data_IF_696940003820
#
_entry.id   IF_696940003820
#
_cell.length_a   1.000
_cell.length_b   1.000
_cell.length_c   1.000
_cell.angle_alpha   90.00
_cell.angle_beta   90.00
_cell.angle_gamma   90.00
#
_symmetry.space_group_name_H-M   'P 1'
#
loop_
_entity.id
_entity.type
_entity.pdbx_description
1 polymer ?
#
# COMPACT_ATOMS: atom_id res chain seq x y z
N UNK A 1 8.39 -33.15 5.60
CA UNK A 1 9.50 -32.73 5.67
C UNK A 1 8.48 -31.48 6.55
N UNK A 2 7.43 -31.10 7.15
CA UNK A 2 7.10 -30.18 7.48
C UNK A 2 5.85 -30.91 8.84
N UNK A 3 5.88 -32.34 9.22
CA UNK A 3 4.80 -32.67 10.14
C UNK A 3 5.08 -32.45 11.35
N UNK A 4 6.79 -32.61 11.97
CA UNK A 4 7.00 -32.24 13.51
C UNK A 4 7.32 -30.75 13.72
N UNK A 5 6.90 -29.85 13.61
CA UNK A 5 6.98 -28.50 13.65
C UNK A 5 8.20 -27.83 13.92
N UNK A 6 9.63 -28.66 13.61
CA UNK A 6 11.02 -27.79 13.81
C UNK A 6 11.42 -27.69 12.46
N UNK A 7 10.82 -27.47 11.68
CA UNK A 7 11.07 -26.72 9.97
C UNK A 7 10.71 -25.21 10.04
N UNK A 8 11.80 -24.42 10.84
CA UNK A 8 12.07 -23.29 10.80
C UNK A 8 13.50 -23.00 9.52
N UNK A 9 13.06 -21.76 8.25
CA UNK A 9 14.29 -21.82 7.60
C UNK A 9 13.73 -19.86 7.46
N UNK A 10 14.49 -18.80 7.04
CA UNK A 10 14.18 -17.99 6.89
C UNK A 10 14.91 -17.43 4.86
N UNK A 11 15.38 -16.14 4.84
CA UNK A 11 15.72 -15.52 3.71
C UNK A 11 17.03 -16.53 2.60
N UNK A 12 17.27 -17.79 3.53
CA UNK A 12 18.67 -17.70 3.19
C UNK A 12 18.03 -19.22 1.83
N UNK A 13 16.95 -19.67 1.80
CA UNK A 13 16.23 -20.40 0.90
C UNK A 13 16.40 -19.40 -0.83
N UNK A 14 16.18 -18.11 -0.40
CA UNK A 14 16.38 -17.93 -1.58
C UNK A 14 17.67 -16.98 -2.32
N UNK A 15 18.47 -17.85 -1.59
CA UNK A 15 20.18 -17.46 -1.92
C UNK A 15 20.34 -19.29 -1.86
N UNK A 16 19.94 -20.19 -1.77
CA UNK A 16 19.93 -21.40 -2.36
C UNK A 16 19.13 -21.17 -3.94
N UNK A 17 18.09 -21.18 -3.74
CA UNK A 17 17.38 -20.77 -5.00
C UNK A 17 18.20 -19.90 -6.25
N UNK A 18 19.07 -18.83 -5.75
CA UNK A 18 19.63 -17.93 -6.80
C UNK A 18 20.59 -18.97 -7.03
N UNK A 19 21.54 -19.73 -6.13
CA UNK A 19 22.52 -20.67 -6.86
C UNK A 19 22.30 -21.70 -7.72
N UNK A 20 20.54 -22.01 -7.77
CA UNK A 20 20.26 -23.42 -8.53
C UNK A 20 20.00 -22.25 -9.96
N UNK A 21 19.50 -20.92 -9.87
CA UNK A 21 19.44 -20.40 -11.27
C UNK A 21 20.54 -19.99 -12.18
N UNK A 22 21.87 -20.00 -10.90
CA UNK A 22 22.92 -19.17 -11.44
C UNK A 22 23.67 -20.50 -12.44
N UNK A 23 23.40 -21.82 -11.51
CA UNK A 23 23.98 -22.80 -12.51
C UNK A 23 23.05 -23.38 -13.72
N UNK A 24 22.06 -22.93 -13.74
CA UNK A 24 20.79 -22.99 -15.08
C UNK A 24 21.30 -22.02 -16.06
N UNK A 25 21.54 -21.04 -15.79
CA UNK A 25 21.97 -19.88 -16.72
C UNK A 25 23.06 -20.50 -17.43
N UNK A 26 24.08 -20.97 -16.75
CA UNK A 26 25.54 -21.20 -17.03
C UNK A 26 25.70 -22.32 -17.48
N UNK A 27 25.15 -23.60 -17.59
CA UNK A 27 25.25 -25.26 -17.49
C UNK A 27 23.92 -25.39 -18.60
N UNK A 28 22.67 -24.72 -18.45
CA UNK A 28 21.42 -24.76 -19.61
C UNK A 28 20.47 -25.82 -19.09
N UNK A 29 20.61 -26.60 -18.34
CA UNK A 29 20.35 -27.80 -17.19
C UNK A 29 20.46 -27.36 -15.51
N UNK A 30 18.70 -27.39 -14.61
CA UNK A 30 18.85 -28.15 -13.20
C UNK A 30 20.02 -28.37 -12.33
N UNK A 31 21.11 -28.27 -11.20
CA UNK A 31 21.54 -29.01 -10.57
C UNK A 31 21.30 -30.41 -9.98
N UNK A 32 19.94 -30.52 -10.23
CA UNK A 32 18.85 -31.81 -9.07
C UNK A 32 18.48 -32.41 -10.31
N UNK A 33 18.36 -32.08 -11.36
CA UNK A 33 17.02 -32.61 -12.72
C UNK A 33 17.49 -34.03 -11.98
N UNK A 34 16.04 -34.24 -11.98
CA UNK A 34 15.95 -36.10 -11.88
C UNK A 34 14.44 -36.17 -12.66
N UNK A 35 14.10 -37.77 -13.21
CA UNK A 35 12.93 -37.93 -14.21
C UNK A 35 11.69 -37.79 -12.63
N UNK A 36 12.02 -38.26 -11.78
CA UNK A 36 10.83 -38.24 -10.29
C UNK A 36 10.76 -36.81 -9.58
N UNK A 37 9.52 -36.30 -8.78
CA UNK A 37 9.97 -35.35 -8.16
C UNK A 37 10.71 -36.12 -6.71
N UNK A 38 10.05 -37.42 -6.37
CA UNK A 38 10.51 -38.13 -5.50
C UNK A 38 12.23 -37.94 -5.24
N UNK A 39 13.12 -38.44 -6.63
CA UNK A 39 14.45 -38.56 -6.88
C UNK A 39 15.31 -37.23 -6.75
N UNK A 40 13.93 -36.08 -7.22
CA UNK A 40 14.45 -34.63 -6.77
C UNK A 40 14.92 -34.11 -5.33
N UNK A 41 14.39 -34.36 -5.30
CA UNK A 41 14.08 -34.22 -3.69
C UNK A 41 15.37 -34.68 -2.63
N UNK A 42 15.20 -36.10 -3.11
CA UNK A 42 16.28 -37.04 -2.92
C UNK A 42 17.77 -36.40 -2.83
N UNK A 43 18.16 -35.79 -4.42
CA UNK A 43 19.03 -35.38 -4.48
C UNK A 43 19.27 -33.89 -3.81
N UNK A 44 18.40 -32.81 -3.45
CA UNK A 44 18.69 -31.81 -3.24
C UNK A 44 18.74 -32.21 -1.55
N UNK A 45 18.57 -32.97 -1.07
CA UNK A 45 18.52 -33.59 0.66
C UNK A 45 19.45 -33.87 0.81
N UNK A 46 20.53 -34.78 -0.53
CA UNK A 46 22.01 -34.97 -0.32
C UNK A 46 22.78 -34.25 -1.25
N UNK A 47 22.26 -32.92 -1.13
CA UNK A 47 23.36 -32.42 -2.15
C UNK A 47 24.54 -32.55 -1.83
N UNK A 48 25.15 -32.51 -1.13
CA UNK A 48 26.40 -32.66 -0.52
C UNK A 48 27.48 -33.66 -1.23
N UNK A 49 26.65 -35.11 -1.91
CA UNK A 49 27.11 -35.78 -2.33
C UNK A 49 26.20 -35.89 -4.27
N UNK A 50 25.68 -34.79 -4.20
CA UNK A 50 25.18 -35.09 -5.20
C UNK A 50 24.88 -34.02 -6.49
N UNK A 51 25.20 -32.85 -5.59
CA UNK A 51 25.68 -31.46 -6.38
C UNK A 51 26.97 -32.03 -6.94
N UNK A 52 27.22 -31.39 -8.20
CA UNK A 52 28.56 -31.52 -8.58
C UNK A 52 28.81 -30.67 -9.94
N UNK A 53 29.70 -30.21 -10.83
CA UNK A 53 29.66 -29.59 -12.19
C UNK A 53 29.92 -30.74 -12.98
N UNK A 54 29.57 -30.68 -14.30
CA UNK A 54 29.68 -31.36 -15.07
C UNK A 54 31.22 -30.85 -15.40
N UNK A 55 32.03 -32.08 -15.96
CA UNK A 55 33.26 -31.84 -16.45
C UNK A 55 33.79 -31.77 -17.75
N UNK A 56 32.25 -32.01 -18.57
CA UNK A 56 32.92 -31.75 -20.17
C UNK A 56 33.46 -30.40 -20.70
N UNK A 57 34.41 -30.29 -21.07
CA UNK A 57 34.83 -29.13 -22.22
C UNK A 57 33.94 -28.53 -22.70
N UNK A 58 32.73 -28.59 -23.08
CA UNK A 58 31.97 -27.71 -23.33
C UNK A 58 31.31 -26.64 -22.89
N UNK A 59 31.75 -26.86 -21.47
CA UNK A 59 31.28 -25.62 -20.87
C UNK A 59 32.21 -24.35 -20.37
N UNK A 60 32.84 -23.43 -20.88
CA UNK A 60 33.33 -22.78 -20.18
C UNK A 60 33.08 -21.33 -18.98
N UNK A 61 33.37 -22.44 -17.72
CA UNK A 61 32.45 -21.49 -16.80
C UNK A 61 34.09 -21.76 -15.85
N UNK A 62 34.15 -20.26 -15.29
CA UNK A 62 35.04 -20.11 -14.58
C UNK A 62 34.90 -20.29 -13.13
N UNK A 63 36.12 -20.31 -12.37
CA UNK A 63 36.62 -20.80 -11.27
C UNK A 63 35.52 -20.18 -10.60
N UNK A 64 35.32 -19.22 -10.28
CA UNK A 64 34.92 -17.94 -9.47
C UNK A 64 33.28 -18.12 -9.38
N UNK A 65 33.17 -18.33 -10.88
CA UNK A 65 31.57 -18.53 -11.03
C UNK A 65 30.80 -19.79 -10.02
N UNK A 66 32.26 -21.24 -10.41
CA UNK A 66 31.89 -22.49 -9.59
C UNK A 66 32.05 -22.20 -7.91
N UNK A 67 33.26 -21.36 -7.66
CA UNK A 67 33.24 -21.12 -6.02
C UNK A 67 31.71 -19.98 -5.65
N UNK A 68 31.37 -19.48 -6.47
CA UNK A 68 29.75 -18.69 -6.10
C UNK A 68 28.86 -19.88 -5.83
N UNK A 69 28.85 -20.58 -6.77
CA UNK A 69 27.59 -21.49 -6.82
C UNK A 69 27.68 -22.59 -5.84
N UNK A 70 29.22 -22.95 -5.41
CA UNK A 70 29.18 -23.93 -4.07
C UNK A 70 29.12 -23.43 -2.40
N UNK A 71 29.41 -21.92 -2.69
CA UNK A 71 28.95 -21.13 -1.11
C UNK A 71 27.43 -20.55 -1.23
N UNK A 72 26.20 -20.89 -2.79
CA UNK A 72 24.38 -21.07 -2.52
C UNK A 72 24.36 -22.09 -2.13
N UNK A 73 24.48 -22.79 -3.13
CA UNK A 73 23.73 -24.43 -2.89
C UNK A 73 25.10 -25.48 -2.22
N UNK A 74 25.40 -24.58 -0.77
CA UNK A 74 25.57 -25.59 0.35
C UNK A 74 24.71 -25.57 1.59
N UNK A 75 25.04 -26.31 2.73
CA UNK A 75 24.05 -26.32 3.73
C UNK A 75 23.37 -24.72 4.21
N UNK A 76 22.67 -24.41 4.90
CA UNK A 76 22.18 -22.98 5.30
C UNK A 76 23.64 -22.31 6.25
N UNK A 77 24.40 -23.08 7.69
CA UNK A 77 25.06 -22.38 8.05
C UNK A 77 26.17 -21.93 7.61
N UNK A 78 26.82 -22.04 6.09
CA UNK A 78 27.85 -21.57 5.24
C UNK A 78 27.30 -21.08 4.04
N UNK A 79 26.51 -20.90 3.80
CA UNK A 79 25.45 -19.91 2.99
C UNK A 79 26.19 -18.59 2.59
N UNK A 80 26.54 -18.07 2.00
CA UNK A 80 26.40 -16.74 1.50
C UNK A 80 24.98 -16.09 2.02
N UNK A 81 25.13 -14.23 2.16
CA UNK A 81 23.96 -13.56 2.09
C UNK A 81 23.67 -13.78 3.44
N UNK A 82 24.49 -14.09 4.67
CA UNK A 82 24.14 -14.06 6.32
C UNK A 82 23.99 -12.66 6.37
N UNK A 83 25.47 -12.42 5.66
CA UNK A 83 24.92 -10.62 6.10
C UNK A 83 24.85 -10.01 4.85
N UNK A 84 24.04 -9.90 4.49
CA UNK A 84 22.97 -9.43 3.47
C UNK A 84 23.78 -9.85 2.16
N UNK A 85 24.05 -8.61 1.46
CA UNK A 85 23.85 -8.48 0.08
C UNK A 85 25.51 -7.69 0.17
N UNK A 86 26.33 -7.78 1.31
CA UNK A 86 27.57 -6.99 1.62
C UNK A 86 28.73 -8.54 0.84
N UNK A 87 28.10 -9.69 1.26
CA UNK A 87 28.43 -10.93 0.93
C UNK A 87 29.14 -10.95 -0.86
N UNK A 88 28.10 -10.75 -1.50
CA UNK A 88 27.99 -11.30 -2.72
C UNK A 88 28.94 -9.98 -3.53
N UNK A 89 28.63 -8.40 -3.19
CA UNK A 89 29.46 -7.77 -3.72
C UNK A 89 31.28 -7.37 -3.32
N UNK A 90 31.54 -8.83 -2.53
CA UNK A 90 32.44 -8.43 -2.02
C UNK A 90 33.53 -9.96 -2.59
N UNK A 91 32.40 -10.80 -3.18
CA UNK A 91 32.68 -12.14 -4.18
C UNK A 91 33.53 -12.07 -5.62
N UNK A 92 34.72 -12.27 -5.87
CA UNK A 92 35.52 -12.25 -6.58
C UNK A 92 34.95 -12.38 -8.00
N UNK A 93 33.54 -13.16 -8.16
CA UNK A 93 32.93 -13.11 -9.57
C UNK A 93 31.94 -11.74 -9.81
N UNK A 94 31.47 -11.00 -8.59
CA UNK A 94 31.37 -9.90 -9.47
C UNK A 94 31.84 -8.67 -9.31
N UNK A 95 33.79 -9.31 -9.35
CA UNK A 95 34.69 -7.81 -9.67
C UNK A 95 34.63 -7.13 -10.64
N UNK A 96 34.46 -6.19 -10.78
CA UNK A 96 34.58 -4.93 -11.91
C UNK A 96 33.07 -4.35 -11.49
N UNK A 97 31.60 -4.85 -11.28
CA UNK A 97 30.35 -4.29 -10.90
C UNK A 97 30.47 -2.91 -10.08
N UNK A 98 29.25 -1.92 -10.65
CA UNK A 98 29.29 -1.09 -9.97
C UNK A 98 27.71 -1.26 -9.19
N UNK A 99 27.65 -1.71 -8.22
CA UNK A 99 26.72 -1.85 -7.97
C UNK A 99 25.42 -0.92 -7.54
N UNK A 100 26.16 0.37 -7.43
CA UNK A 100 25.34 1.75 -6.99
C UNK A 100 24.81 2.05 -9.04
N UNK A 101 25.67 1.84 -9.45
CA UNK A 101 24.70 2.70 -11.19
C UNK A 101 24.12 1.16 -11.97
N UNK A 102 24.11 0.42 -11.49
CA UNK A 102 23.54 -1.09 -12.07
C UNK A 102 22.44 -0.79 -12.68
N UNK A 103 21.69 -0.14 -12.06
CA UNK A 103 20.38 -0.16 -12.60
C UNK A 103 20.59 0.97 -13.71
N UNK A 104 21.47 1.69 -13.89
CA UNK A 104 21.12 2.81 -14.75
C UNK A 104 22.22 1.97 -16.09
N UNK A 105 22.83 1.31 -16.18
CA UNK A 105 23.95 0.52 -16.97
C UNK A 105 23.11 0.19 -18.10
N UNK A 106 23.64 0.37 -19.66
CA UNK A 106 22.87 -0.54 -20.59
C UNK A 106 22.57 -2.20 -20.23
N UNK A 107 21.92 -2.73 -20.38
CA UNK A 107 21.33 -4.01 -20.04
C UNK A 107 22.28 -5.27 -21.18
N UNK A 108 22.60 -6.28 -21.11
CA UNK A 108 23.28 -7.11 -22.05
C UNK A 108 22.39 -7.15 -23.39
N UNK A 109 21.20 -7.68 -22.90
CA UNK A 109 19.89 -7.76 -23.78
C UNK A 109 18.93 -6.81 -23.46
N UNK A 110 18.12 -6.37 -25.31
CA UNK A 110 17.34 -5.26 -24.93
C UNK A 110 16.12 -6.44 -25.87
N UNK A 111 14.56 -6.47 -24.64
CA UNK A 111 13.56 -7.31 -25.48
C UNK A 111 12.77 -6.42 -26.93
N UNK A 112 13.06 -7.17 -27.94
CA UNK A 112 12.27 -6.49 -28.94
C UNK A 112 10.56 -6.52 -28.52
N UNK A 113 9.74 -5.62 -28.47
CA UNK A 113 8.76 -4.90 -28.12
C UNK A 113 8.12 -4.18 -29.41
N UNK A 114 7.11 -5.29 -29.87
CA UNK A 114 5.76 -4.16 -30.96
C UNK A 114 5.29 -3.42 -30.48
N UNK A 115 4.82 -3.65 -29.33
CA UNK A 115 3.34 -2.32 -28.63
C UNK A 115 3.80 -2.68 -27.17
N UNK A 116 2.86 -1.69 -26.28
CA UNK A 116 2.32 -2.04 -25.15
C UNK A 116 1.50 -3.15 -24.77
N UNK A 117 1.05 -3.46 -25.31
CA UNK A 117 0.33 -4.61 -24.96
C UNK A 117 0.86 -6.08 -25.35
N UNK A 118 2.14 -5.81 -26.28
CA UNK A 118 2.52 -7.32 -26.78
C UNK A 118 3.41 -8.01 -25.91
N UNK A 119 2.54 -9.57 -26.06
CA UNK A 119 2.72 -10.42 -24.94
C UNK A 119 3.73 -11.59 -25.60
N UNK A 120 3.90 -11.47 -26.61
CA UNK A 120 5.12 -12.34 -27.78
C UNK A 120 6.59 -13.07 -26.69
N UNK A 121 6.81 -12.32 -25.88
CA UNK A 121 7.97 -12.52 -24.77
C UNK A 121 7.49 -13.66 -23.69
N UNK A 122 6.25 -13.55 -23.74
CA UNK A 122 5.65 -14.98 -22.67
C UNK A 122 5.14 -16.15 -23.16
N UNK A 123 5.31 -17.15 -22.80
CA UNK A 123 4.79 -18.59 -23.20
C UNK A 123 3.38 -18.45 -22.63
N UNK A 124 2.49 -18.01 -23.57
CA UNK A 124 0.85 -18.13 -23.11
C UNK A 124 0.31 -19.61 -23.90
N UNK A 125 -0.17 -20.15 -22.57
CA UNK A 125 -0.85 -21.00 -23.00
C UNK A 125 -2.45 -20.85 -23.26
N UNK A 126 -2.58 -20.77 -23.89
CA UNK A 126 -4.14 -20.47 -24.60
C UNK A 126 -5.28 -21.41 -24.26
N UNK A 127 -4.74 -22.51 -23.40
CA UNK A 127 -5.74 -23.63 -22.75
C UNK A 127 -6.28 -22.93 -21.42
N UNK A 128 -5.65 -22.88 -20.60
CA UNK A 128 -5.10 -22.22 -19.14
C UNK A 128 -6.64 -20.92 -18.82
N UNK A 129 -7.46 -20.57 -19.72
CA UNK A 129 -8.44 -19.88 -19.60
C UNK A 129 -9.94 -20.68 -18.69
N UNK A 130 -9.06 -20.88 -17.31
CA UNK A 130 -10.10 -21.77 -16.60
C UNK A 130 -10.82 -20.44 -16.18
N UNK A 131 -11.86 -21.15 -16.58
CA UNK A 131 -13.41 -20.24 -15.84
C UNK A 131 -13.06 -21.21 -14.40
N UNK A 132 -13.28 -20.10 -13.55
CA UNK A 132 -13.52 -20.68 -11.67
C UNK A 132 -14.56 -21.34 -11.66
N UNK A 133 -14.61 -22.83 -11.31
CA UNK A 133 -16.07 -22.89 -10.86
C UNK A 133 -16.34 -22.93 -9.23
N UNK A 134 -15.26 -22.12 -8.75
CA UNK A 134 -15.56 -21.71 -7.35
C UNK A 134 -16.77 -20.96 -6.72
N UNK A 135 -17.63 -21.40 -6.24
CA UNK A 135 -18.96 -20.50 -5.77
C UNK A 135 -18.57 -20.08 -4.62
N UNK A 136 -19.01 -18.90 -3.93
CA UNK A 136 -18.86 -18.19 -2.85
C UNK A 136 -19.62 -19.19 -1.71
N UNK A 137 -18.65 -19.03 -0.75
CA UNK A 137 -19.30 -19.73 0.09
C UNK A 137 -20.31 -19.42 1.37
N UNK A 138 -21.21 -20.01 1.86
CA UNK A 138 -22.24 -19.79 2.11
C UNK A 138 -22.16 -18.75 3.18
N UNK A 139 -23.03 -17.43 3.20
CA UNK A 139 -23.07 -16.44 4.23
C UNK A 139 -24.06 -16.50 5.23
N UNK A 140 -23.58 -16.61 6.91
CA UNK A 140 -24.35 -16.54 7.51
C UNK A 140 -24.92 -15.04 7.93
N UNK A 141 -26.37 -14.90 8.12
CA UNK A 141 -27.96 -13.93 8.14
C UNK A 141 -27.02 -12.75 9.24
N UNK A 142 -26.43 -13.31 10.53
CA UNK A 142 -26.02 -12.33 11.37
C UNK A 142 -25.11 -11.90 10.91
N UNK A 143 -23.49 -12.41 10.82
CA UNK A 143 -22.56 -11.57 10.12
C UNK A 143 -21.45 -12.77 9.61
N UNK A 144 -21.77 -12.58 8.34
CA UNK A 144 -20.51 -13.53 7.13
C UNK A 144 -19.34 -13.43 7.55
N UNK A 145 -18.76 -12.68 8.10
CA UNK A 145 -16.94 -12.34 8.03
C UNK A 145 -16.42 -12.15 6.79
N UNK A 146 -16.57 -13.04 5.31
CA UNK A 146 -16.20 -13.40 4.31
C UNK A 146 -15.25 -11.93 3.71
N UNK A 147 -15.27 -10.95 3.99
CA UNK A 147 -14.66 -10.23 3.50
C UNK A 147 -13.49 -9.69 4.18
N UNK A 148 -13.30 -10.44 5.61
CA UNK A 148 -12.61 -9.69 6.49
C UNK A 148 -10.79 -9.68 5.89
N UNK A 149 -11.01 -10.84 5.80
CA UNK A 149 -9.62 -10.87 5.08
C UNK A 149 -8.84 -10.29 3.98
N UNK A 150 -9.61 -9.28 3.64
CA UNK A 150 -9.38 -8.43 2.21
C UNK A 150 -9.18 -7.15 3.11
N UNK A 151 -9.86 -6.67 3.67
CA UNK A 151 -10.01 -5.07 4.61
C UNK A 151 -8.55 -4.93 4.87
N UNK A 152 -7.91 -3.75 4.14
CA UNK A 152 -6.59 -3.78 3.99
C UNK A 152 -5.59 -3.53 2.63
N UNK A 153 -6.60 -4.56 1.96
CA UNK A 153 -6.26 -4.93 0.48
C UNK A 153 -5.58 -3.68 -0.73
N UNK A 154 -6.83 -2.89 -0.46
CA UNK A 154 -6.91 -1.89 -1.94
C UNK A 154 -5.65 -0.77 -1.15
N UNK A 155 -5.11 -0.49 -2.42
CA UNK A 155 -4.02 0.51 -2.64
C UNK A 155 -4.38 0.99 -4.01
N UNK A 156 -3.80 2.27 -3.51
CA UNK A 156 -4.22 3.36 -4.91
C UNK A 156 -3.20 4.34 -4.77
N UNK A 157 -1.84 3.91 -5.59
CA UNK A 157 -0.90 4.87 -5.92
C UNK A 157 -0.66 6.44 -5.40
N UNK A 158 -0.25 7.30 -5.29
CA UNK A 158 -0.18 8.63 -5.16
C UNK A 158 -1.27 9.17 -4.51
N UNK A 159 -2.12 8.24 -3.57
CA UNK A 159 -3.37 8.82 -2.65
C UNK A 159 -2.51 8.80 -1.31
N UNK A 160 -3.16 10.40 -1.20
CA UNK A 160 -2.36 10.72 0.45
C UNK A 160 -3.13 9.71 1.45
N UNK A 161 -4.14 9.02 1.07
CA UNK A 161 -4.90 8.22 2.38
C UNK A 161 -4.35 6.78 1.83
N UNK A 162 -3.39 6.79 1.22
CA UNK A 162 -2.86 5.11 0.60
C UNK A 162 -1.70 4.97 2.43
N UNK A 163 -1.44 3.89 2.75
CA UNK A 163 -0.55 3.13 2.92
C UNK A 163 1.18 4.07 3.16
N UNK A 164 1.23 4.67 2.01
CA UNK A 164 2.17 5.52 1.80
C UNK A 164 2.22 6.66 1.14
N UNK A 165 0.76 7.17 1.61
CA UNK A 165 0.66 8.37 1.17
C UNK A 165 0.69 8.71 3.31
N UNK A 166 0.89 10.73 2.97
CA UNK A 166 0.92 11.36 4.06
C UNK A 166 -0.56 11.80 4.07
N UNK A 167 -1.51 12.03 5.44
CA UNK A 167 -2.12 13.16 5.35
C UNK A 167 -1.33 14.48 5.99
N UNK A 168 -1.62 15.48 5.12
CA UNK A 168 -1.40 16.92 6.00
C UNK A 168 -1.63 17.18 7.24
N UNK A 169 -0.31 16.63 8.08
CA UNK A 169 -0.63 17.09 9.27
C UNK A 169 -0.71 18.56 9.59
N UNK A 170 -1.90 19.13 9.74
CA UNK A 170 -1.79 20.71 10.49
C UNK A 170 -1.39 19.81 11.78
N UNK A 171 -0.12 20.49 11.41
CA UNK A 171 0.74 21.12 13.22
C UNK A 171 -0.33 21.60 13.53
N UNK A 172 -0.86 21.27 14.90
CA UNK A 172 -1.36 22.38 15.93
C UNK A 172 -0.44 23.46 15.33
N UNK A 173 -0.41 24.30 15.23
CA UNK A 173 0.29 25.72 15.31
C UNK A 173 -0.46 25.85 16.99
N UNK A 174 0.57 26.03 17.95
CA UNK A 174 0.56 26.43 19.16
C UNK A 174 -0.13 27.91 18.97
N UNK A 175 -1.22 28.23 19.28
CA UNK A 175 -1.63 29.50 18.76
C UNK A 175 -1.16 30.03 19.56
N UNK A 176 -0.76 31.43 19.57
CA UNK A 176 0.16 32.45 20.36
C UNK A 176 -0.53 32.77 21.69
N UNK A 177 -2.51 32.42 21.39
CA UNK A 177 -3.16 33.20 22.29
C UNK A 177 -3.09 31.56 23.40
N UNK A 178 -2.45 30.67 23.13
CA UNK A 178 -2.67 29.45 24.14
C UNK A 178 -1.75 29.58 24.87
N UNK A 179 -0.56 29.65 24.47
CA UNK A 179 0.82 30.55 25.65
C UNK A 179 0.22 31.72 26.70
N UNK A 180 -0.47 32.53 25.55
CA UNK A 180 -0.99 33.74 27.13
C UNK A 180 -2.15 33.19 27.87
N UNK A 181 -3.28 32.12 27.67
CA UNK A 181 -4.22 32.05 28.43
C UNK A 181 -3.41 30.58 28.97
N UNK A 182 -2.32 30.26 29.33
CA UNK A 182 -2.01 28.89 29.86
C UNK A 182 -0.94 29.74 31.06
N UNK A 183 -0.16 30.80 30.44
CA UNK A 183 0.18 32.05 31.63
C UNK A 183 -0.68 32.64 32.70
N UNK A 184 -1.80 33.24 32.00
CA UNK A 184 -3.12 33.77 32.79
C UNK A 184 -3.92 33.05 33.35
N UNK A 185 -3.89 31.34 33.28
CA UNK A 185 -4.72 30.83 34.21
C UNK A 185 -3.70 30.47 35.27
N UNK A 186 -2.44 30.36 35.03
CA UNK A 186 -1.53 30.33 36.05
C UNK A 186 -1.23 31.18 37.32
N UNK A 187 -1.48 32.61 36.60
CA UNK A 187 -1.74 33.29 37.46
C UNK A 187 -3.07 33.88 38.36
N UNK A 188 -3.63 33.46 37.77
CA UNK A 188 -5.13 33.33 38.24
C UNK A 188 -5.61 32.15 39.56
N UNK A 189 -4.72 31.11 39.36
CA UNK A 189 -4.45 29.97 40.29
C UNK A 189 -3.72 30.79 41.11
N UNK A 190 -2.75 31.01 41.40
CA UNK A 190 -2.09 31.77 42.61
C UNK A 190 -2.57 32.85 43.07
N UNK A 191 -3.30 33.69 42.35
CA UNK A 191 -4.19 34.26 42.99
C UNK A 191 -5.50 34.03 43.76
N UNK A 192 -5.61 32.67 43.21
CA UNK A 192 -6.99 32.02 44.10
C UNK A 192 -6.52 31.29 45.19
N UNK A 193 -5.18 30.72 45.47
CA UNK A 193 -4.08 30.47 46.16
C UNK A 193 -3.87 31.10 47.28
N UNK A 194 -3.82 32.47 47.31
CA UNK A 194 -3.57 33.50 48.08
C UNK A 194 -4.61 34.13 48.65
N UNK A 195 -5.78 34.80 47.83
CA UNK A 195 -7.06 34.58 48.75
C UNK A 195 -7.56 33.76 49.24
N UNK A 196 -7.41 32.23 49.36
CA UNK A 196 -7.49 31.86 50.00
C UNK A 196 -7.10 31.38 51.29
N UNK A 197 -6.16 31.09 50.97
CA UNK A 197 -4.86 31.68 52.59
C UNK A 197 -5.03 33.23 53.18
N UNK A 198 -5.38 34.41 52.92
CA UNK A 198 -5.81 35.37 53.32
C UNK A 198 -7.73 35.04 54.15
N UNK A 199 -8.43 34.13 53.53
CA UNK A 199 -9.52 33.50 54.10
C UNK A 199 -9.15 32.63 55.20
N UNK A 200 -8.32 31.70 55.00
CA UNK A 200 -7.87 31.23 56.32
C UNK A 200 -7.00 31.46 57.32
N UNK A 201 -6.49 32.99 57.01
CA UNK A 201 -5.48 33.58 57.99
C UNK A 201 -6.60 34.35 58.85
N UNK A 202 -8.37 34.87 58.68
CA UNK A 202 -9.17 35.36 59.09
C UNK A 202 -9.61 34.66 60.23
N UNK A 203 -9.33 34.60 61.53
CA UNK A 203 -9.77 34.25 62.60
C UNK A 203 -10.71 35.21 63.24
N UNK A 204 -12.21 35.33 62.57
CA UNK A 204 -12.77 36.43 63.25
C UNK A 204 -14.18 35.65 63.85
N UNK A 205 -13.77 35.67 65.38
CA UNK A 205 -15.35 35.43 66.31
C UNK A 205 -16.44 36.45 65.98
N UNK A 206 -17.59 36.05 65.83
CA UNK A 206 -18.70 36.76 65.32
C UNK A 206 -19.07 38.32 66.10
N UNK A 207 -18.89 39.37 65.68
CA UNK A 207 -19.28 40.68 65.93
C UNK A 207 -18.97 41.63 64.95
N UNK A 208 -20.31 42.28 64.95
CA UNK A 208 -20.46 43.80 63.46
C UNK A 208 -19.64 44.40 62.53
N UNK A 209 -19.87 45.40 61.85
CA UNK A 209 -21.15 45.19 60.54
C UNK A 209 -20.04 45.53 59.61
N UNK A 210 -19.49 45.06 58.85
CA UNK A 210 -18.64 45.56 57.72
C UNK A 210 -18.72 44.86 56.19
N UNK A 211 -18.86 43.78 55.97
CA UNK A 211 -19.08 42.74 54.84
C UNK A 211 -19.59 43.40 54.03
N UNK A 212 -20.59 44.48 54.41
CA UNK A 212 -21.56 45.34 53.04
C UNK A 212 -20.33 46.03 52.10
N UNK A 213 -18.72 46.76 52.78
CA UNK A 213 -17.90 47.22 51.78
C UNK A 213 -17.12 46.06 50.87
N UNK A 214 -16.82 45.39 51.54
CA UNK A 214 -15.69 44.05 50.77
C UNK A 214 -16.66 43.55 49.78
N UNK A 215 -18.06 43.29 50.00
CA UNK A 215 -19.07 42.40 49.02
C UNK A 215 -19.11 43.51 48.08
N UNK A 216 -19.29 44.81 48.09
CA UNK A 216 -19.25 45.69 46.92
C UNK A 216 -17.94 46.21 46.29
N UNK A 217 -16.77 45.98 47.06
CA UNK A 217 -16.09 46.36 46.17
C UNK A 217 -15.37 44.67 45.20
N UNK A 218 -15.71 43.99 45.69
CA UNK A 218 -15.64 42.76 44.65
C UNK A 218 -16.87 42.84 43.40
N UNK A 219 -17.74 43.24 44.30
CA UNK A 219 -18.80 43.21 42.70
C UNK A 219 -18.34 44.77 41.76
N UNK A 220 -17.93 45.35 42.09
CA UNK A 220 -17.48 46.47 41.28
C UNK A 220 -16.50 46.50 40.08
N UNK A 221 -15.50 44.89 40.98
CA UNK A 221 -14.48 44.36 40.78
C UNK A 221 -14.50 43.32 39.35
N UNK A 222 -16.14 42.82 39.46
CA UNK A 222 -16.41 41.41 38.79
C UNK A 222 -17.27 42.72 37.23
N UNK A 223 -18.11 43.45 37.67
CA UNK A 223 -18.23 44.69 36.60
C UNK A 223 -17.21 44.90 36.01
N UNK A 224 -15.65 45.76 36.57
CA UNK A 224 -15.16 45.89 35.55
C UNK A 224 -14.16 44.97 34.71
N UNK A 225 -14.17 43.92 35.49
CA UNK A 225 -13.58 42.84 34.34
C UNK A 225 -14.85 42.11 33.52
N UNK A 226 -15.92 42.47 33.54
CA UNK A 226 -16.84 42.12 32.64
C UNK A 226 -16.71 43.18 31.55
N UNK A 227 -16.60 44.12 31.72
CA UNK A 227 -16.78 45.46 30.89
C UNK A 227 -15.31 45.20 29.70
N UNK A 228 -14.53 44.86 30.69
CA UNK A 228 -12.97 44.76 29.85
C UNK A 228 -13.18 43.36 28.93
N UNK A 229 -13.84 42.58 29.19
CA UNK A 229 -13.73 41.40 28.18
C UNK A 229 -14.46 41.36 27.57
N UNK A 230 -15.60 42.35 27.55
CA UNK A 230 -16.39 42.14 26.18
C UNK A 230 -15.57 43.40 25.35
N UNK A 231 -14.95 44.43 25.48
CA UNK A 231 -14.01 45.04 24.93
C UNK A 231 -13.00 43.99 23.70
N UNK A 232 -12.46 43.52 24.58
CA UNK A 232 -11.74 42.40 24.17
C UNK A 232 -11.92 41.28 23.09
N UNK A 233 -13.25 40.97 23.35
CA UNK A 233 -14.27 40.15 22.41
C UNK A 233 -14.41 40.95 21.31
N UNK A 234 -14.27 42.47 21.52
CA UNK A 234 -14.93 43.17 19.96
C UNK A 234 -13.60 43.46 19.24
N UNK A 235 -12.31 43.43 20.10
CA UNK A 235 -11.39 43.66 19.41
C UNK A 235 -10.67 42.45 18.31
N UNK A 236 -11.06 41.32 19.33
CA UNK A 236 -10.72 40.05 18.61
C UNK A 236 -11.31 39.68 17.41
N UNK A 237 -12.51 40.23 17.25
CA UNK A 237 -13.46 40.18 16.39
C UNK A 237 -12.83 40.79 15.04
N UNK A 238 -12.56 41.84 15.39
CA UNK A 238 -12.17 43.14 14.36
C UNK A 238 -10.99 42.78 13.79
N UNK A 239 -10.10 41.69 14.85
CA UNK A 239 -8.63 41.61 13.62
C UNK A 239 -8.99 40.05 13.63
N UNK A 240 -9.88 39.42 13.36
CA UNK A 240 -10.21 38.55 13.02
C UNK A 240 -11.04 38.68 11.34
N UNK A 241 -11.37 40.04 11.01
CA UNK A 241 -11.82 40.36 10.01
C UNK A 241 -11.03 41.09 9.31
N UNK A 242 -9.87 41.98 9.62
CA UNK A 242 -8.46 42.78 9.22
C UNK A 242 -7.89 41.44 8.32
N UNK A 243 -7.65 40.75 8.80
CA UNK A 243 -6.19 40.56 8.35
C UNK A 243 -5.91 38.85 8.27
N UNK A 244 -6.75 37.91 8.27
CA UNK A 244 -6.20 36.33 7.24
C UNK A 244 -7.25 36.04 6.66
N UNK A 245 -8.17 36.58 6.18
CA UNK A 245 -8.92 35.93 4.79
C UNK A 245 -8.84 36.27 3.22
N UNK A 246 -8.73 38.00 3.18
CA UNK A 246 -8.27 38.11 2.22
C UNK A 246 -6.53 37.90 1.07
N UNK A 247 -6.21 36.97 1.90
CA UNK A 247 -4.75 37.17 0.48
C UNK A 247 -4.98 35.60 -0.09
N UNK A 248 -5.05 34.78 1.03
CA UNK A 248 -5.28 33.18 0.68
C UNK A 248 -6.78 33.17 0.05
N UNK A 249 -7.90 33.81 0.07
CA UNK A 249 -9.19 33.23 -0.45
C UNK A 249 -8.59 34.00 -2.30
N UNK A 250 -7.96 34.84 -2.69
CA UNK A 250 -7.72 35.07 -3.67
C UNK A 250 -6.80 33.82 -4.85
N UNK A 251 -6.34 33.66 -4.09
CA UNK A 251 -5.14 32.86 -4.43
C UNK A 251 -5.68 31.06 -4.63
N UNK A 252 -6.40 30.57 -3.60
CA UNK A 252 -6.85 29.37 -3.83
C UNK A 252 -8.11 29.47 -4.96
N UNK A 253 -9.01 30.47 -5.18
CA UNK A 253 -9.98 30.08 -5.38
C UNK A 253 -9.90 29.99 -7.22
N UNK A 254 -8.97 30.29 -7.77
CA UNK A 254 -8.67 30.24 -8.88
C UNK A 254 -8.09 28.75 -9.62
N UNK A 255 -7.01 28.19 -8.79
CA UNK A 255 -7.00 26.81 -9.55
C UNK A 255 -7.63 25.78 -9.07
N UNK A 256 -8.27 25.91 -7.83
CA UNK A 256 -9.34 24.80 -7.93
C UNK A 256 -10.49 24.97 -8.49
N UNK A 257 -10.79 26.20 -8.93
CA UNK A 257 -11.84 26.30 -10.29
C UNK A 257 -11.58 25.86 -11.47
N UNK A 258 -10.42 26.03 -11.92
CA UNK A 258 -10.01 25.34 -12.97
C UNK A 258 -9.85 23.73 -12.95
N UNK A 259 -9.53 23.31 -11.63
CA UNK A 259 -9.31 21.87 -11.60
C UNK A 259 -10.84 21.06 -11.71
N UNK A 260 -11.35 21.81 -10.90
CA UNK A 260 -13.07 21.52 -10.93
C UNK A 260 -13.53 21.31 -12.14
N UNK A 261 -13.37 22.38 -13.25
CA UNK A 261 -13.94 22.15 -14.54
C UNK A 261 -13.51 20.96 -15.14
N UNK A 262 -12.22 21.23 -15.16
CA UNK A 262 -11.16 19.58 -15.37
C UNK A 262 -12.21 18.41 -15.40
N UNK A 263 -12.15 18.66 -14.00
CA UNK A 263 -13.02 17.17 -13.18
C UNK A 263 -14.47 16.92 -14.09
N UNK A 264 -14.93 18.20 -13.88
CA UNK A 264 -16.33 18.05 -14.75
C UNK A 264 -16.31 17.78 -16.34
N UNK A 265 -15.45 17.95 -16.65
CA UNK A 265 -15.29 17.68 -18.20
C UNK A 265 -14.94 16.56 -18.57
N UNK A 266 -14.47 15.68 -17.41
CA UNK A 266 -13.88 13.98 -17.55
C UNK A 266 -14.96 13.63 -17.23
N UNK A 267 -15.56 13.73 -16.29
CA UNK A 267 -16.74 13.38 -15.91
C UNK A 267 -18.18 13.31 -16.79
N UNK A 268 -18.38 14.45 -17.73
CA UNK A 268 -18.67 14.22 -18.78
C UNK A 268 -18.64 13.74 -19.95
N UNK A 269 -17.09 13.07 -20.43
CA UNK A 269 -16.29 12.54 -21.17
C UNK A 269 -17.01 11.06 -20.64
N UNK A 270 -16.32 10.91 -19.58
CA UNK A 270 -16.78 8.62 -18.91
C UNK A 270 -18.56 9.10 -18.69
N UNK A 271 -19.12 9.65 -18.49
CA UNK A 271 -20.38 9.23 -18.68
C UNK A 271 -20.68 8.98 -20.01
N UNK A 272 -20.58 9.54 -21.52
CA UNK A 272 -20.79 9.58 -22.76
C UNK A 272 -19.95 8.32 -22.94
N UNK A 273 -19.09 7.99 -22.73
CA UNK A 273 -18.25 6.36 -22.84
C UNK A 273 -18.96 5.42 -22.56
N UNK A 274 -19.35 5.77 -20.96
CA UNK A 274 -20.42 4.71 -20.42
C UNK A 274 -21.48 4.18 -21.25
N UNK A 275 -21.65 5.42 -21.23
CA UNK A 275 -23.63 5.19 -22.39
C UNK A 275 -23.13 4.74 -23.72
N UNK A 276 -21.92 4.80 -24.52
CA UNK A 276 -21.53 4.00 -26.03
C UNK A 276 -21.33 2.57 -25.23
N UNK A 277 -20.33 2.35 -24.55
CA UNK A 277 -20.12 1.25 -24.03
C UNK A 277 -21.24 0.36 -23.43
N UNK A 278 -22.82 0.79 -23.26
CA UNK A 278 -23.99 0.23 -22.64
C UNK A 278 -24.45 0.07 -23.83
N UNK A 279 -24.46 0.89 -24.91
CA UNK A 279 -25.14 0.64 -26.42
C UNK A 279 -24.36 -0.65 -27.23
N UNK A 280 -23.17 -0.63 -26.66
CA UNK A 280 -21.91 -1.70 -27.68
C UNK A 280 -22.86 -2.67 -26.97
N UNK A 281 -22.55 -3.37 -25.81
CA UNK A 281 -23.06 -4.24 -25.11
C UNK A 281 -24.62 -4.77 -25.54
N UNK A 282 -25.52 -3.85 -25.82
CA UNK A 282 -26.70 -4.19 -25.68
C UNK A 282 -26.84 -4.82 -27.36
N UNK A 283 -26.30 -3.99 -28.50
CA UNK A 283 -26.35 -4.26 -29.53
C UNK A 283 -25.10 -5.69 -29.97
N UNK A 284 -24.19 -6.27 -28.84
CA UNK A 284 -23.68 -7.56 -29.04
C UNK A 284 -24.99 -8.44 -28.40
N UNK A 285 -25.27 -8.06 -27.31
CA UNK A 285 -26.33 -9.17 -27.25
C UNK A 285 -27.50 -9.40 -27.94
N UNK A 286 -27.71 -8.40 -28.59
CA UNK A 286 -29.15 -8.84 -29.68
C UNK A 286 -28.34 -9.35 -30.87
N UNK A 287 -27.39 -9.52 -31.79
CA UNK A 287 -26.37 -10.38 -31.98
C UNK A 287 -26.16 -11.85 -31.64
N UNK A 288 -25.75 -11.87 -30.26
CA UNK A 288 -25.90 -13.01 -29.90
C UNK A 288 -27.26 -14.08 -29.72
N UNK A 289 -28.74 -13.31 -29.66
CA UNK A 289 -29.41 -14.22 -29.69
C UNK A 289 -30.11 -14.04 -30.83
N UNK A 290 -29.49 -13.38 -32.29
CA UNK A 290 -30.19 -14.02 -33.23
C UNK A 290 -29.03 -15.38 -33.52
N UNK A 291 -27.54 -15.27 -33.64
CA UNK A 291 -27.34 -16.30 -33.59
C UNK A 291 -27.21 -17.65 -32.94
N UNK A 292 -27.74 -17.26 -31.53
CA UNK A 292 -28.43 -18.46 -30.90
C UNK A 292 -30.29 -18.77 -31.43
N UNK A 293 -30.89 -18.51 -32.41
CA UNK A 293 -31.88 -18.63 -33.31
C UNK A 293 -31.52 -19.49 -34.24
N UNK A 294 -30.34 -18.86 -34.74
CA UNK A 294 -29.95 -19.33 -36.07
C UNK A 294 -29.33 -20.67 -36.00
N UNK A 295 -28.55 -20.78 -34.84
CA UNK A 295 -28.04 -22.38 -34.69
C UNK A 295 -29.10 -23.07 -34.20
N UNK A 296 -30.10 -22.79 -33.43
CA UNK A 296 -31.07 -23.36 -33.47
C UNK A 296 -32.14 -24.12 -34.63
N UNK A 297 -32.25 -23.25 -35.57
CA UNK A 297 -32.88 -23.32 -36.76
C UNK A 297 -32.40 -24.15 -37.82
N UNK A 298 -30.94 -24.19 -37.98
CA UNK A 298 -30.01 -25.19 -38.05
C UNK A 298 -29.87 -26.76 -38.00
N UNK A 299 -29.73 -26.90 -36.58
CA UNK A 299 -30.18 -28.00 -35.72
C UNK A 299 -31.24 -28.88 -36.06
N UNK A 300 -32.41 -27.73 -36.45
CA UNK A 300 -34.04 -28.70 -36.55
C UNK A 300 -33.70 -29.19 -38.13
N UNK A 301 -33.11 -27.93 -39.03
CA UNK A 301 -32.78 -28.19 -39.96
C UNK A 301 -32.17 -29.90 -40.40
N UNK A 302 -31.10 -29.95 -39.57
CA UNK A 302 -29.95 -31.05 -39.68
C UNK A 302 -31.08 -31.88 -39.53
N UNK A 303 -31.29 -32.14 -38.02
CA UNK A 303 -32.85 -33.10 -37.46
C UNK A 303 -33.85 -33.82 -38.70
N UNK A 304 -34.15 -32.66 -39.34
CA UNK A 304 -34.99 -33.15 -40.63
C UNK A 304 -34.77 -34.00 -41.69
N UNK A 305 -33.42 -33.29 -41.75
CA UNK A 305 -32.94 -33.57 -42.78
C UNK A 305 -32.05 -35.21 -42.63
N UNK A 306 -31.36 -35.50 -41.84
CA UNK A 306 -31.22 -36.64 -41.38
C UNK A 306 -32.53 -37.77 -40.90
N UNK A 307 -33.62 -37.42 -40.57
CA UNK A 307 -35.07 -38.18 -40.69
C UNK A 307 -34.96 -38.34 -42.31
N UNK A 308 -35.18 -37.70 -42.90
CA UNK A 308 -35.57 -38.04 -44.34
C UNK A 308 -34.50 -38.92 -44.67
N UNK A 309 -33.79 -38.92 -44.52
CA UNK A 309 -31.91 -39.82 -45.02
C UNK A 309 -32.63 -40.88 -44.16
N UNK A 310 -33.54 -41.13 -43.66
CA UNK A 310 -33.26 -43.02 -42.66
C UNK A 310 -34.80 -43.34 -43.02
N UNK A 311 -35.66 -43.21 -43.91
CA UNK A 311 -36.85 -43.62 -44.45
C UNK A 311 -36.33 -43.84 -46.22
#
# INVERSE_FOLDING_TARGET
AMEDGQGRYGPECDWWSLGVCMYEMLYGETPFYAESLVETYGRIMNHKNCFDFPTDDAYDVSEEAKDLMRKLICSSEFRLGQNGIEDFKNHPWFAGVNWDTLRDSTAPYIPEVSSPTDTSNFDVDDTDVRSSDAVPPSANSAFSALHLPFVGFSFTQGSCISDLGSLPTSQPQKLPNVEQLEQENAKLLETIADLKNQISSTKVSPTTPDSSTATRKLQDEINTLTKRNGELELQLKSLEASNGVRELKTSIDNGDLTKLHELEKLVRSLKTEKEEAIKEKLDALEKLKLQDKELKDALTQRKLAMAEYTE
#
